data_IF_912088733135
#
_entry.id   IF_912088733135
#
_cell.length_a   1.000
_cell.length_b   1.000
_cell.length_c   1.000
_cell.angle_alpha   90.00
_cell.angle_beta   90.00
_cell.angle_gamma   90.00
#
_symmetry.space_group_name_H-M   'P 1'
#
loop_
_entity.id
_entity.type
_entity.pdbx_description
1 polymer ?
#
# COMPACT_ATOMS: atom_id res chain seq x y z
N UNK A 1 -19.45 -14.60 19.65
CA UNK A 1 -18.36 -15.39 18.77
C UNK A 1 -17.28 -15.81 19.67
N UNK A 2 -16.43 -16.66 19.23
CA UNK A 2 -15.19 -17.37 19.85
C UNK A 2 -14.12 -16.03 19.39
N UNK A 3 -12.80 -16.32 20.06
CA UNK A 3 -11.50 -15.46 19.36
C UNK A 3 -11.03 -15.52 18.25
N UNK A 4 -10.91 -16.90 18.28
CA UNK A 4 -11.01 -17.15 16.60
C UNK A 4 -11.67 -16.50 15.56
N UNK A 5 -13.05 -16.71 15.73
CA UNK A 5 -14.43 -15.86 15.08
C UNK A 5 -13.74 -14.86 14.55
N UNK A 6 -13.76 -13.37 15.64
CA UNK A 6 -13.16 -12.24 15.39
C UNK A 6 -11.95 -12.05 15.37
N UNK A 7 -11.13 -12.96 15.24
CA UNK A 7 -9.83 -12.89 14.39
C UNK A 7 -9.88 -13.04 12.81
N UNK A 8 -10.62 -14.22 12.41
CA UNK A 8 -11.27 -14.49 11.01
C UNK A 8 -12.42 -13.13 10.28
N UNK A 9 -13.61 -12.57 11.32
CA UNK A 9 -14.18 -11.69 11.12
C UNK A 9 -12.82 -10.40 10.91
N UNK A 10 -12.15 -9.98 11.28
CA UNK A 10 -11.19 -8.82 11.23
C UNK A 10 -10.29 -8.90 9.97
N UNK A 11 -9.39 -10.09 9.67
CA UNK A 11 -9.01 -10.45 8.75
C UNK A 11 -9.92 -10.23 7.12
N UNK A 12 -11.38 -10.68 7.19
CA UNK A 12 -12.44 -10.68 5.73
C UNK A 12 -12.51 -9.39 6.05
N UNK A 13 -13.09 -8.39 6.77
CA UNK A 13 -13.13 -6.80 7.09
C UNK A 13 -12.40 -6.39 6.14
N UNK A 14 -11.14 -6.32 6.88
CA UNK A 14 -9.90 -6.03 6.15
C UNK A 14 -9.53 -5.85 4.82
N UNK A 15 -9.72 -7.41 4.38
CA UNK A 15 -9.60 -7.34 3.04
C UNK A 15 -10.96 -6.55 1.75
N UNK A 16 -12.08 -7.03 2.65
CA UNK A 16 -13.09 -6.28 1.59
C UNK A 16 -12.64 -4.81 1.42
N UNK A 17 -12.53 -4.19 2.89
CA UNK A 17 -12.06 -2.35 2.85
C UNK A 17 -10.75 -2.40 1.76
N UNK A 18 -9.87 -3.28 2.17
CA UNK A 18 -8.55 -3.03 0.94
C UNK A 18 -8.90 -3.00 -0.17
N UNK A 19 -9.85 -4.29 -0.66
CA UNK A 19 -10.09 -4.54 -2.27
C UNK A 19 -10.86 -3.73 -2.69
N UNK A 20 -11.21 -2.25 -2.14
CA UNK A 20 -11.56 -1.08 -2.82
C UNK A 20 -11.14 -0.76 -3.71
N UNK A 21 -10.69 -0.34 -5.04
CA UNK A 21 -9.95 0.18 -5.96
C UNK A 21 -9.85 1.62 -6.00
N UNK A 22 -9.55 2.70 -4.97
CA UNK A 22 -10.20 4.02 -5.29
C UNK A 22 -9.80 4.73 -6.83
N UNK A 23 -8.21 4.55 -6.71
CA UNK A 23 -7.57 4.59 -8.09
C UNK A 23 -8.34 4.59 -9.44
N UNK A 24 -9.19 3.64 -9.82
CA UNK A 24 -10.65 3.64 -10.60
C UNK A 24 -11.37 3.87 -10.50
N UNK A 25 -11.91 3.38 -8.87
CA UNK A 25 -13.25 4.17 -8.94
C UNK A 25 -12.59 5.84 -8.91
N UNK A 26 -12.01 6.62 -8.96
CA UNK A 26 -12.09 8.28 -8.62
C UNK A 26 -11.85 8.53 -10.46
N UNK A 27 -10.77 7.83 -10.98
CA UNK A 27 -10.76 8.36 -12.33
C UNK A 27 -11.71 8.13 -13.46
N UNK A 28 -12.66 7.05 -12.94
CA UNK A 28 -13.64 6.70 -13.70
C UNK A 28 -15.09 7.80 -13.40
N UNK A 29 -14.93 8.05 -12.41
CA UNK A 29 -15.75 9.30 -11.80
C UNK A 29 -15.29 10.64 -12.45
N UNK A 30 -13.79 10.78 -12.78
CA UNK A 30 -13.62 11.93 -13.70
C UNK A 30 -13.42 11.88 -14.89
N UNK A 31 -13.99 10.77 -15.76
CA UNK A 31 -14.17 10.70 -16.93
C UNK A 31 -12.70 10.91 -17.75
N UNK A 32 -11.57 10.32 -16.92
CA UNK A 32 -10.21 10.20 -17.17
C UNK A 32 -10.60 8.34 -17.64
N UNK A 33 -9.35 8.35 -18.51
CA UNK A 33 -8.75 6.72 -18.82
C UNK A 33 -8.45 5.73 -18.15
N UNK A 34 -8.91 4.55 -18.79
CA UNK A 34 -8.46 3.28 -17.79
C UNK A 34 -6.74 3.31 -17.41
N UNK A 35 -6.88 3.39 -16.06
CA UNK A 35 -5.53 3.18 -15.45
C UNK A 35 -4.42 2.47 -16.18
N UNK A 36 -5.36 1.15 -16.74
CA UNK A 36 -4.50 -0.32 -17.28
C UNK A 36 -4.22 -0.06 -18.49
N UNK A 37 -4.46 0.53 -19.06
CA UNK A 37 -3.79 1.18 -20.46
C UNK A 37 -2.98 2.38 -20.53
N UNK A 38 -2.76 3.31 -19.44
CA UNK A 38 -1.48 3.66 -19.11
C UNK A 38 -0.59 3.84 -18.60
N UNK A 39 0.43 3.80 -19.34
CA UNK A 39 1.61 4.40 -17.87
C UNK A 39 2.57 2.54 -17.51
N UNK A 40 2.08 2.19 -16.30
CA UNK A 40 2.46 0.91 -15.60
C UNK A 40 1.56 0.18 -15.71
N UNK A 41 0.17 0.18 -15.93
CA UNK A 41 -0.59 -0.22 -15.90
C UNK A 41 -1.35 -0.31 -14.27
N UNK A 42 -0.72 0.18 -13.30
CA UNK A 42 -1.31 -0.14 -11.87
C UNK A 42 -2.25 0.66 -12.08
N UNK A 43 -3.11 0.48 -10.84
CA UNK A 43 -3.98 0.87 -10.69
C UNK A 43 -4.03 2.35 -9.21
N UNK A 44 -2.54 2.27 -8.93
CA UNK A 44 -2.39 3.44 -7.73
C UNK A 44 -1.81 4.87 -7.75
N UNK A 45 -1.55 5.74 -7.33
CA UNK A 45 -1.49 7.12 -7.00
C UNK A 45 -0.50 7.43 -7.83
N UNK A 46 0.67 6.62 -8.35
CA UNK A 46 1.89 7.30 -8.96
C UNK A 46 1.84 6.99 -10.55
N UNK A 47 0.58 5.92 -10.96
CA UNK A 47 0.04 5.95 -12.37
C UNK A 47 -1.43 7.18 -12.64
N UNK A 48 -1.70 7.03 -11.54
CA UNK A 48 -2.90 8.27 -11.53
C UNK A 48 -2.43 9.62 -11.77
N UNK A 49 -1.04 9.58 -11.36
CA UNK A 49 -0.52 11.22 -11.43
C UNK A 49 -0.15 11.05 -13.10
N UNK A 50 0.26 10.52 -13.60
CA UNK A 50 0.48 10.39 -15.32
C UNK A 50 -0.83 10.86 -16.10
N UNK A 51 -2.10 10.67 -15.78
CA UNK A 51 -3.04 11.60 -16.54
C UNK A 51 -3.16 13.03 -16.09
N UNK A 52 -2.06 13.40 -15.35
CA UNK A 52 -1.77 15.18 -15.26
C UNK A 52 -2.74 15.46 -14.18
N UNK A 53 -3.68 14.61 -13.88
CA UNK A 53 -4.63 15.41 -12.65
C UNK A 53 -3.89 15.28 -11.25
N UNK A 54 -3.27 16.01 -10.81
CA UNK A 54 -2.27 15.70 -8.98
C UNK A 54 -3.77 15.46 -8.41
N UNK A 55 -4.90 16.29 -8.39
CA UNK A 55 -5.65 15.62 -7.82
C UNK A 55 -6.72 14.72 -6.97
N UNK A 56 -6.53 13.85 -8.00
CA UNK A 56 -6.90 12.46 -8.04
C UNK A 56 -5.71 11.69 -7.62
N UNK A 57 -4.97 11.92 -7.89
CA UNK A 57 -3.79 11.10 -7.48
C UNK A 57 -3.14 11.35 -6.04
N UNK A 58 -3.71 12.12 -5.67
CA UNK A 58 -3.61 12.56 -4.12
C UNK A 58 -5.06 12.32 -3.34
N UNK A 59 -5.80 11.91 -3.87
CA UNK A 59 -7.08 11.33 -3.38
C UNK A 59 -6.91 9.91 -3.36
N UNK A 60 -6.64 9.50 -4.28
CA UNK A 60 -6.43 7.45 -4.70
C UNK A 60 -5.31 7.70 -3.54
N UNK A 61 -4.03 8.11 -3.37
CA UNK A 61 -3.32 7.74 -2.35
C UNK A 61 -3.74 8.15 -0.89
N UNK A 62 -4.74 9.00 -0.56
CA UNK A 62 -5.29 9.14 1.09
C UNK A 62 -6.73 8.03 0.91
N UNK A 63 -6.89 7.72 -0.43
CA UNK A 63 -8.02 6.41 -0.17
C UNK A 63 -7.54 5.08 -0.14
N UNK A 64 -6.50 4.70 -0.72
CA UNK A 64 -5.61 3.76 -0.27
C UNK A 64 -4.90 3.57 0.86
N UNK A 65 -4.38 4.67 1.25
CA UNK A 65 -3.97 4.75 3.07
C UNK A 65 -5.02 4.82 3.80
N UNK A 66 -6.00 5.48 4.11
CA UNK A 66 -6.89 5.22 4.95
C UNK A 66 -7.66 3.92 4.61
N UNK A 67 -8.12 2.88 3.51
CA UNK A 67 -8.77 1.80 3.98
C UNK A 67 -7.83 1.29 4.58
N UNK A 68 -6.52 1.00 4.95
CA UNK A 68 -5.53 0.32 5.84
C UNK A 68 -5.83 0.66 7.05
N UNK A 69 -5.98 1.72 7.09
CA UNK A 69 -5.74 2.64 8.83
C UNK A 69 -7.18 2.22 9.44
N UNK A 70 -8.19 2.73 8.27
CA UNK A 70 -9.79 2.35 9.06
C UNK A 70 -9.45 0.92 9.11
N UNK A 71 -9.46 -0.02 8.61
CA UNK A 71 -9.28 -1.66 8.65
C UNK A 71 -8.76 -1.91 10.13
N UNK A 72 -7.75 -0.90 10.01
CA UNK A 72 -6.56 -1.24 11.56
C UNK A 72 -7.78 -0.76 12.87
N UNK A 73 -8.13 0.35 12.93
CA UNK A 73 -8.38 1.31 13.93
C UNK A 73 -10.23 0.13 14.48
N UNK A 74 -10.38 -0.18 13.29
CA UNK A 74 -11.92 -0.91 13.68
C UNK A 74 -11.41 -2.06 14.34
N UNK A 75 -11.12 -2.64 13.60
CA UNK A 75 -10.47 -4.31 14.64
C UNK A 75 -9.75 -4.95 15.73
N UNK A 76 -8.93 -3.50 15.57
CA UNK A 76 -7.99 -3.02 17.05
C UNK A 76 -9.24 -2.80 18.43
N UNK A 77 -10.02 -1.76 17.77
CA UNK A 77 -11.41 -0.85 19.27
C UNK A 77 -12.19 -2.65 19.05
N UNK A 78 -12.46 -3.35 18.84
CA UNK A 78 -13.30 -4.80 18.46
C UNK A 78 -12.60 -5.83 19.11
N UNK A 79 -11.60 -6.32 18.75
CA UNK A 79 -11.03 -7.15 19.10
C UNK A 79 -9.33 -7.75 18.92
N UNK A 80 -8.72 -6.09 19.70
CA UNK A 80 -7.72 -6.41 20.22
C UNK A 80 -6.24 -5.67 19.01
N UNK A 81 -5.36 -6.18 19.52
CA UNK A 81 -3.99 -5.69 18.93
C UNK A 81 -3.80 -6.82 17.68
N UNK A 82 -4.32 -8.04 18.06
CA UNK A 82 -4.02 -9.55 16.91
C UNK A 82 -4.92 -9.13 15.66
N UNK A 83 -6.20 -8.60 16.00
CA UNK A 83 -7.26 -8.80 15.39
C UNK A 83 -7.02 -7.17 14.26
N UNK A 84 -6.21 -6.10 14.78
CA UNK A 84 -5.52 -5.19 14.11
C UNK A 84 -4.31 -5.46 12.85
N UNK A 85 -3.76 -6.22 13.64
CA UNK A 85 -2.53 -6.92 12.52
C UNK A 85 -3.38 -7.77 11.14
N UNK A 86 -4.33 -8.76 11.60
CA UNK A 86 -5.02 -9.33 10.95
C UNK A 86 -6.16 -8.15 10.08
N UNK A 87 -6.50 -7.10 9.87
CA UNK A 87 -7.18 -6.50 9.41
C UNK A 87 -5.95 -6.03 8.53
N UNK A 88 -4.88 -5.40 8.81
CA UNK A 88 -3.87 -4.68 8.10
C UNK A 88 -3.46 -5.74 6.87
N UNK A 89 -3.30 -7.09 7.63
CA UNK A 89 -3.02 -7.88 6.50
C UNK A 89 -3.94 -8.63 5.48
N UNK A 90 -5.09 -8.55 5.94
CA UNK A 90 -6.50 -8.72 5.33
C UNK A 90 -6.51 -7.24 3.69
N UNK A 91 -6.13 -6.30 4.75
CA UNK A 91 -6.48 -4.84 3.91
C UNK A 91 -5.28 -4.99 2.73
N UNK A 92 -3.97 -4.95 3.20
CA UNK A 92 -2.99 -5.35 2.11
C UNK A 92 -3.27 -6.05 0.80
N UNK A 93 -3.85 -8.02 1.18
CA UNK A 93 -3.90 -8.39 0.58
C UNK A 93 -5.20 -8.42 -0.37
N UNK A 94 -6.16 -7.30 0.20
CA UNK A 94 -7.64 -7.08 -0.70
C UNK A 94 -6.65 -5.82 -1.55
N UNK A 95 -6.12 -4.95 -1.40
CA UNK A 95 -5.16 -3.98 -2.36
C UNK A 95 -4.74 -4.87 -3.65
N UNK A 96 -3.77 -5.96 -3.31
CA UNK A 96 -2.98 -6.41 -4.03
C UNK A 96 -4.07 -7.55 -5.26
N UNK A 97 -4.96 -7.98 -4.01
CA UNK A 97 -6.02 -8.81 -5.36
C UNK A 97 -7.22 -8.77 -4.72
N UNK A 98 -7.75 -7.57 -5.73
CA UNK A 98 -8.98 -7.67 -5.21
C UNK A 98 -10.01 -8.06 -5.77
N UNK A 99 -10.87 -8.64 -5.46
CA UNK A 99 -12.06 -9.95 -6.04
C UNK A 99 -12.79 -9.12 -7.06
N UNK A 100 -13.33 -7.86 -7.04
CA UNK A 100 -13.89 -7.21 -7.45
C UNK A 100 -13.05 -6.67 -9.11
N UNK A 101 -11.56 -6.87 -8.82
CA UNK A 101 -10.66 -6.78 -10.42
C UNK A 101 -10.23 -8.19 -10.96
N UNK A 102 -10.75 -9.52 -10.52
CA UNK A 102 -10.15 -10.59 -11.10
C UNK A 102 -8.78 -10.72 -10.40
N UNK A 103 -8.24 -10.45 -8.88
CA UNK A 103 -7.03 -9.89 -8.41
C UNK A 103 -5.96 -9.91 -8.89
N UNK A 104 -6.27 -8.74 -9.77
CA UNK A 104 -5.53 -7.57 -10.30
C UNK A 104 -5.71 -6.29 -10.00
N UNK A 105 -4.54 -6.33 -8.74
CA UNK A 105 -5.03 -4.89 -7.93
C UNK A 105 -3.42 -4.17 -8.27
N UNK A 106 -3.40 -3.52 -6.99
CA UNK A 106 -1.95 -2.66 -6.74
C UNK A 106 -0.41 -2.95 -6.53
N UNK A 107 0.02 -2.24 -5.84
CA UNK A 107 1.13 -2.90 -5.44
C UNK A 107 1.19 -2.92 -4.17
N UNK A 108 0.07 -2.53 -2.98
CA UNK A 108 -0.07 -2.10 -2.06
C UNK A 108 1.24 -1.12 -1.25
N UNK A 109 1.21 0.03 -1.87
CA UNK A 109 2.92 1.17 -0.54
C UNK A 109 1.51 1.98 0.05
N UNK A 110 0.59 2.52 -0.84
CA UNK A 110 -0.31 3.24 0.40
C UNK A 110 -1.17 2.55 1.23
N UNK A 111 -1.30 1.22 1.43
CA UNK A 111 -2.21 0.76 2.04
C UNK A 111 -0.92 0.01 3.19
N UNK A 112 0.15 0.02 2.75
CA UNK A 112 1.14 -0.96 3.78
C UNK A 112 1.31 0.78 4.33
N UNK A 113 1.38 1.69 4.15
CA UNK A 113 1.78 3.02 5.05
C UNK A 113 0.58 3.02 5.89
N UNK A 114 -1.03 3.31 5.57
CA UNK A 114 -2.05 2.71 6.31
C UNK A 114 -1.66 2.25 7.60
N UNK A 115 -1.75 0.71 6.51
CA UNK A 115 -1.37 -0.24 8.18
C UNK A 115 -0.66 0.33 9.05
N UNK A 116 0.55 0.77 8.77
CA UNK A 116 1.54 0.95 10.26
C UNK A 116 1.39 2.71 10.44
N UNK A 117 0.28 3.22 10.06
CA UNK A 117 -0.38 4.56 10.26
C UNK A 117 -1.00 4.14 11.77
N UNK A 118 -1.96 3.33 11.32
CA UNK A 118 -2.98 2.36 12.44
C UNK A 118 -2.29 1.84 13.37
N UNK A 119 -1.26 1.01 12.95
CA UNK A 119 -0.70 0.21 13.85
C UNK A 119 -0.38 0.64 14.73
N UNK A 120 1.17 1.60 14.81
CA UNK A 120 2.53 2.22 14.92
C UNK A 120 2.75 3.48 14.16
N UNK A 121 2.05 4.56 14.55
CA UNK A 121 2.38 5.75 14.04
C UNK A 121 3.70 6.79 13.53
N UNK A 122 4.75 5.99 14.31
CA UNK A 122 6.24 6.79 14.31
C UNK A 122 6.76 5.64 13.10
N UNK A 123 6.36 3.99 12.83
CA UNK A 123 6.99 3.92 11.71
C UNK A 123 6.22 4.22 10.20
N UNK A 124 5.22 4.84 10.42
CA UNK A 124 4.84 5.54 9.55
C UNK A 124 5.22 6.33 8.76
N UNK A 125 5.56 7.18 9.71
CA UNK A 125 6.43 8.40 9.38
C UNK A 125 7.71 8.63 8.80
N UNK A 126 8.72 7.48 9.66
CA UNK A 126 10.06 7.07 8.98
C UNK A 126 9.86 6.38 7.94
N UNK A 127 8.89 5.34 7.44
CA UNK A 127 8.36 5.05 6.38
C UNK A 127 8.10 6.47 4.76
N UNK A 128 7.46 7.15 5.52
CA UNK A 128 6.92 8.63 4.50
C UNK A 128 8.21 9.49 4.46
N UNK A 129 8.84 9.43 5.34
CA UNK A 129 10.39 10.32 5.15
C UNK A 129 11.85 9.52 4.40
N UNK A 130 11.76 8.38 4.33
CA UNK A 130 12.63 7.71 3.53
C UNK A 130 11.88 7.63 2.16
N UNK A 131 10.45 7.44 2.22
CA UNK A 131 10.17 7.40 0.69
C UNK A 131 10.25 8.74 0.36
N UNK A 132 9.98 9.85 0.64
CA UNK A 132 9.91 11.22 0.51
C UNK A 132 11.55 11.34 -0.01
N UNK A 133 12.40 11.12 0.70
CA UNK A 133 13.73 11.53 0.92
C UNK A 133 14.86 10.77 -0.82
N UNK A 134 13.78 9.27 -0.87
CA UNK A 134 14.93 8.87 -2.09
C UNK A 134 13.82 9.45 -3.44
N UNK A 135 12.39 9.62 -3.55
CA UNK A 135 11.74 10.02 -3.99
C UNK A 135 12.17 11.49 -4.75
N UNK A 136 12.34 12.58 -3.71
CA UNK A 136 13.15 13.87 -4.02
C UNK A 136 14.96 13.72 -4.85
N UNK A 137 16.20 12.53 -4.32
CA UNK A 137 16.91 12.76 -5.30
C UNK A 137 16.72 11.41 -5.93
N UNK A 138 15.91 10.57 -6.30
CA UNK A 138 16.15 9.41 -7.49
C UNK A 138 15.26 9.44 -8.35
N UNK A 139 13.98 10.53 -8.21
CA UNK A 139 12.66 10.52 -8.88
C UNK A 139 12.04 8.85 -9.48
N UNK A 140 12.83 7.99 -8.43
CA UNK A 140 11.94 6.68 -8.89
C UNK A 140 11.01 6.67 -7.71
N UNK A 141 9.54 6.30 -7.40
CA UNK A 141 8.49 5.99 -6.99
C UNK A 141 8.73 4.24 -6.54
N UNK A 142 9.40 3.65 -7.16
CA UNK A 142 9.35 2.51 -7.10
C UNK A 142 10.81 2.08 -6.21
N UNK A 143 11.77 3.01 -6.48
CA UNK A 143 12.82 2.58 -5.55
C UNK A 143 12.22 3.01 -4.43
N UNK A 144 11.92 4.17 -4.00
CA UNK A 144 11.69 4.88 -2.98
C UNK A 144 10.56 3.56 -1.90
N UNK A 145 9.83 3.19 -2.42
CA UNK A 145 8.83 1.80 -2.25
C UNK A 145 9.80 0.94 -1.75
N UNK A 146 10.58 0.50 -2.27
CA UNK A 146 11.12 -0.67 -2.10
C UNK A 146 12.02 -0.37 -0.64
N UNK A 147 12.97 0.39 -0.76
CA UNK A 147 13.90 1.49 0.20
C UNK A 147 12.95 1.39 1.34
N UNK A 148 12.11 1.96 1.08
CA UNK A 148 10.80 2.15 2.58
C UNK A 148 10.60 1.16 3.18
N UNK A 149 10.15 0.38 2.74
CA UNK A 149 9.30 -0.60 2.52
C UNK A 149 10.82 -1.88 3.48
N UNK A 150 11.75 -2.19 2.83
CA UNK A 150 13.00 -3.08 3.93
C UNK A 150 13.34 -2.34 4.91
N UNK A 151 13.47 -1.09 5.55
CA UNK A 151 13.97 -0.12 6.59
C UNK A 151 12.78 -0.58 7.58
N UNK A 152 11.38 -0.76 7.38
CA UNK A 152 10.58 -0.75 7.90
C UNK A 152 10.26 -1.67 9.41
N UNK A 153 10.46 -3.39 8.82
CA UNK A 153 10.95 -4.38 9.90
C UNK A 153 11.81 -4.37 10.12
N UNK A 154 13.34 -3.36 9.85
CA UNK A 154 14.25 -3.46 10.90
C UNK A 154 14.20 -2.36 11.70
N UNK A 155 13.44 -1.45 11.24
CA UNK A 155 13.29 -0.20 12.40
C UNK A 155 12.84 -1.00 13.61
N UNK A 156 11.26 -1.57 13.40
CA UNK A 156 10.22 -2.40 14.23
C UNK A 156 11.18 -3.52 15.09
N UNK A 157 12.00 -3.92 14.94
CA UNK A 157 13.10 -4.67 15.45
C UNK A 157 13.38 -3.80 16.37
N UNK A 158 14.15 -3.17 15.44
CA UNK A 158 15.21 -2.62 16.92
C UNK A 158 14.59 -2.03 18.25
N UNK A 159 13.36 -1.59 17.44
CA UNK A 159 12.20 -1.02 18.71
C UNK A 159 11.25 -1.78 19.72
N UNK A 160 11.42 -3.13 19.52
CA UNK A 160 11.41 -4.15 20.22
C UNK A 160 9.83 -5.03 20.03
N UNK A 161 9.59 -4.50 18.74
CA UNK A 161 8.18 -4.68 18.14
C UNK A 161 7.88 -5.82 17.64
N UNK A 162 7.91 -6.79 17.85
CA UNK A 162 8.54 -8.26 17.26
C UNK A 162 7.59 -8.91 16.29
N UNK A 163 6.47 -7.96 16.81
CA UNK A 163 4.94 -8.91 16.58
C UNK A 163 4.99 -8.06 14.95
N UNK A 164 4.91 -7.15 15.03
CA UNK A 164 4.71 -6.03 13.78
C UNK A 164 5.55 -5.55 13.13
N UNK A 165 7.08 -6.66 13.72
CA UNK A 165 8.10 -6.93 12.57
C UNK A 165 7.96 -8.23 11.67
N UNK A 166 7.62 -8.94 12.33
CA UNK A 166 6.85 -10.46 11.52
C UNK A 166 5.87 -9.87 10.57
N UNK A 167 4.58 -9.20 11.03
CA UNK A 167 3.54 -8.77 10.16
C UNK A 167 4.32 -7.90 8.55
N UNK A 168 5.15 -6.63 9.36
CA UNK A 168 5.70 -5.95 7.85
C UNK A 168 6.57 -6.62 7.32
N UNK A 169 8.06 -7.84 7.91
CA UNK A 169 8.65 -8.28 6.98
C UNK A 169 7.60 -9.12 6.09
N UNK A 170 6.61 -9.70 6.40
CA UNK A 170 5.57 -10.97 5.21
C UNK A 170 5.43 -9.71 4.05
N UNK A 171 4.77 -8.65 4.53
CA UNK A 171 4.00 -7.61 3.88
C UNK A 171 5.25 -6.82 3.21
N UNK A 172 6.21 -6.65 3.43
CA UNK A 172 7.81 -6.42 2.31
C UNK A 172 7.75 -7.17 1.71
N UNK A 173 8.19 -8.76 1.79
CA UNK A 173 8.50 -9.68 0.84
C UNK A 173 7.32 -9.58 -0.59
N UNK A 174 6.08 -9.31 -0.01
CA UNK A 174 4.86 -9.30 -1.01
C UNK A 174 4.93 -8.20 -2.17
N UNK A 175 5.41 -7.32 -1.00
CA UNK A 175 5.50 -6.00 -1.97
C UNK A 175 6.59 -5.46 -2.95
N UNK A 176 7.90 -6.14 -2.67
CA UNK A 176 8.85 -6.79 -3.80
C UNK A 176 8.49 -7.80 -4.08
N UNK A 177 7.53 -8.41 -4.15
CA UNK A 177 7.53 -9.80 -5.54
C UNK A 177 6.35 -8.25 -6.30
N UNK A 178 5.18 -7.99 -5.63
CA UNK A 178 4.73 -6.81 -6.26
C UNK A 178 5.36 -6.02 -7.31
N UNK A 179 6.45 -6.00 -7.29
CA UNK A 179 7.29 -4.84 -7.37
C UNK A 179 8.61 -5.65 -8.15
N UNK A 180 8.53 -6.57 -8.55
CA UNK A 180 9.33 -7.71 -9.76
C UNK A 180 9.77 -6.95 -10.87
N UNK A 181 8.29 -6.75 -11.83
CA UNK A 181 8.80 -6.13 -12.97
C UNK A 181 9.48 -4.28 -12.98
N UNK A 182 9.34 -3.86 -11.85
CA UNK A 182 9.89 -2.35 -11.49
C UNK A 182 11.26 -2.46 -11.21
N UNK A 183 11.85 -3.91 -10.59
CA UNK A 183 12.95 -3.97 -10.06
C UNK A 183 13.62 -4.30 -11.60
N UNK A 184 13.19 -4.87 -12.85
CA UNK A 184 14.09 -5.49 -13.62
C UNK A 184 13.64 -4.48 -14.73
N UNK A 185 13.29 -3.21 -14.52
CA UNK A 185 13.43 -2.07 -15.25
C UNK A 185 14.33 -0.83 -14.45
N UNK A 186 14.03 -1.13 -12.82
CA UNK A 186 15.58 -0.29 -12.50
C UNK A 186 16.74 -0.90 -12.86
N UNK A 187 17.08 -1.98 -12.60
CA UNK A 187 18.39 -2.66 -13.52
C UNK A 187 18.67 -2.49 -14.68
N UNK A 188 17.66 -2.47 -15.46
CA UNK A 188 17.90 -1.77 -16.76
C UNK A 188 17.89 -0.71 -17.39
N UNK A 189 17.95 0.16 -16.36
CA UNK A 189 17.70 1.66 -16.18
C UNK A 189 16.84 2.34 -17.23
N UNK A 190 15.74 1.44 -17.26
CA UNK A 190 14.16 2.10 -18.17
C UNK A 190 13.29 1.86 -17.32
N UNK A 191 13.15 2.08 -15.78
CA UNK A 191 12.67 2.45 -15.03
C UNK A 191 11.89 4.23 -14.71
N UNK A 192 10.67 4.58 -15.43
CA UNK A 192 10.14 5.31 -15.49
C UNK A 192 10.14 6.44 -14.06
N UNK A 193 10.36 8.19 -14.52
CA UNK A 193 10.56 8.98 -13.04
C UNK A 193 9.53 9.59 -12.84
N UNK A 194 9.26 9.92 -11.49
CA UNK A 194 8.20 10.74 -11.53
C UNK A 194 8.25 12.27 -12.16
N UNK A 195 6.92 12.37 -12.72
CA UNK A 195 6.56 13.55 -13.63
C UNK A 195 6.95 13.72 -15.09
N UNK A 196 8.07 12.45 -15.32
CA UNK A 196 8.25 12.44 -16.54
C UNK A 196 7.10 12.17 -17.63
N UNK A 197 6.83 12.74 -18.72
CA UNK A 197 5.98 12.44 -19.90
C UNK A 197 6.19 11.29 -20.71
N UNK A 198 5.80 10.63 -20.85
CA UNK A 198 5.66 9.74 -22.36
C UNK A 198 4.93 9.76 -23.12
#
# INVERSE_FOLDING_TARGET
>A
MSADGLLLAAFLIGYLLGSIPFGMILTRLAGTQDLRTIGSGNIGATNVLRTGRKGLAAATLIGDMLKGTVAVIIAGSIAGPNAAMLAALGAFLGHLFPVWLKFRGGKGVATYLGGLLGLFWPAALIFAVIWLGTAYTTRYSSLSALIAAFVTPLFLWWFGHNALTSLFAVLTLLLFYMHRENIKRLQAGTEGKIGEKK
#
